data_IF_092025480133
#
_entry.id   IF_092025480133
#
_cell.length_a   1.000
_cell.length_b   1.000
_cell.length_c   1.000
_cell.angle_alpha   90.00
_cell.angle_beta   90.00
_cell.angle_gamma   90.00
#
_symmetry.space_group_name_H-M   'P 1'
#
loop_
_entity.id
_entity.type
_entity.pdbx_description
1 polymer ?
#
# COMPACT_ATOMS: atom_id res chain seq x y z
N UNK A 1 15.23 -3.91 -27.26
CA UNK A 1 14.30 -3.89 -26.27
C UNK A 1 12.41 -4.38 -26.15
N UNK A 2 11.95 -5.80 -25.48
CA UNK A 2 10.91 -6.02 -25.49
C UNK A 2 9.57 -4.65 -25.37
N UNK A 3 9.11 -4.30 -26.19
CA UNK A 3 8.24 -3.13 -26.32
C UNK A 3 6.85 -3.45 -25.09
N UNK A 4 7.43 -2.67 -24.27
CA UNK A 4 6.68 -2.80 -23.24
C UNK A 4 5.03 -3.00 -23.44
N UNK A 5 4.25 -4.05 -22.85
CA UNK A 5 2.92 -4.79 -23.48
C UNK A 5 1.95 -3.38 -23.36
N UNK A 6 1.89 -2.39 -22.43
CA UNK A 6 1.13 -1.80 -21.65
C UNK A 6 1.26 -0.21 -22.18
N UNK A 7 0.04 0.77 -22.02
CA UNK A 7 0.01 1.90 -22.60
C UNK A 7 0.23 2.75 -21.66
N UNK A 8 0.23 2.61 -20.37
CA UNK A 8 0.86 3.13 -18.75
C UNK A 8 2.22 3.11 -18.84
N UNK A 9 2.87 2.02 -19.10
CA UNK A 9 4.45 1.94 -19.02
C UNK A 9 5.71 2.61 -19.90
N UNK A 10 4.67 3.50 -21.13
CA UNK A 10 5.19 4.47 -21.99
C UNK A 10 4.31 6.16 -21.98
N UNK A 11 4.26 6.23 -20.92
CA UNK A 11 3.34 8.35 -21.10
C UNK A 11 4.45 8.58 -19.96
N UNK A 12 4.64 9.56 -20.07
CA UNK A 12 5.44 10.66 -19.06
C UNK A 12 4.25 11.51 -17.91
N UNK A 13 2.90 11.04 -18.21
CA UNK A 13 2.35 11.25 -17.67
C UNK A 13 1.11 10.68 -16.63
N UNK A 14 2.23 9.88 -16.15
CA UNK A 14 1.84 9.12 -14.65
C UNK A 14 0.93 9.82 -13.50
N UNK A 15 1.42 11.20 -13.95
CA UNK A 15 0.19 12.27 -13.73
C UNK A 15 -1.03 12.48 -13.59
N UNK A 16 -1.20 11.34 -14.51
CA UNK A 16 -2.77 11.33 -15.06
C UNK A 16 -3.28 10.62 -13.47
N UNK A 17 -3.26 10.08 -12.49
CA UNK A 17 -4.27 9.76 -11.29
C UNK A 17 -4.58 11.45 -10.63
N UNK A 18 -5.51 12.39 -11.32
CA UNK A 18 -5.54 13.08 -10.53
C UNK A 18 -5.59 13.49 -9.11
N UNK A 19 -4.79 13.27 -9.28
CA UNK A 19 -4.07 13.69 -7.25
C UNK A 19 -3.23 14.72 -7.38
N UNK A 20 -4.11 16.10 -7.17
CA UNK A 20 -3.00 17.18 -7.55
C UNK A 20 -2.61 17.89 -5.64
N UNK A 21 -2.48 19.03 -5.84
CA UNK A 21 -1.20 19.30 -4.31
C UNK A 21 -2.48 19.76 -3.82
N UNK A 22 -4.15 20.24 -4.12
CA UNK A 22 -4.77 20.53 -3.45
C UNK A 22 -4.84 19.24 -2.39
N UNK A 23 -5.49 17.89 -3.01
CA UNK A 23 -5.54 17.03 -2.49
C UNK A 23 -4.69 16.16 -1.31
N UNK A 24 -3.80 16.23 -1.80
CA UNK A 24 -2.37 16.16 -0.72
C UNK A 24 -2.60 16.89 0.46
N UNK A 25 -2.52 18.35 0.62
CA UNK A 25 -2.99 19.48 1.74
C UNK A 25 -3.80 18.52 2.40
N UNK A 26 -4.97 18.30 1.55
CA UNK A 26 -6.47 17.74 2.56
C UNK A 26 -5.97 16.61 3.23
N UNK A 27 -5.68 15.33 2.61
CA UNK A 27 -4.86 14.00 3.21
C UNK A 27 -4.17 14.57 4.43
N UNK A 28 -3.07 15.46 4.19
CA UNK A 28 -2.21 15.52 5.37
C UNK A 28 -3.02 15.94 6.39
N UNK A 29 -3.91 17.27 6.52
CA UNK A 29 -4.55 17.65 7.06
C UNK A 29 -5.50 16.53 7.89
N UNK A 30 -6.08 16.14 7.65
CA UNK A 30 -7.08 14.89 7.55
C UNK A 30 -6.40 13.90 8.78
N UNK A 31 -4.93 13.24 8.52
CA UNK A 31 -3.96 12.44 8.75
C UNK A 31 -3.89 13.49 10.55
N UNK A 32 -3.35 14.84 10.48
CA UNK A 32 -2.74 15.21 11.41
C UNK A 32 -3.74 15.23 12.37
N UNK A 33 -4.89 15.50 11.76
CA UNK A 33 -6.10 16.15 13.01
C UNK A 33 -7.08 14.70 13.75
N UNK A 34 -7.18 13.65 12.71
CA UNK A 34 -7.80 12.83 13.40
C UNK A 34 -6.70 11.31 12.89
N UNK A 35 -6.03 11.18 13.08
CA UNK A 35 -5.07 9.88 12.64
C UNK A 35 -5.15 9.35 11.41
N UNK A 36 -4.80 8.09 10.99
CA UNK A 36 -4.95 7.04 9.79
C UNK A 36 -6.47 6.87 9.69
N UNK A 37 -6.74 6.64 8.30
CA UNK A 37 -8.15 5.92 7.96
C UNK A 37 -7.87 4.88 8.82
N UNK A 38 -9.27 4.28 9.06
CA UNK A 38 -9.16 3.12 10.02
C UNK A 38 -8.59 1.96 9.10
N UNK A 39 -8.96 1.68 8.27
CA UNK A 39 -8.43 0.65 7.49
C UNK A 39 -6.42 0.58 7.51
N UNK A 40 -6.12 2.24 7.36
CA UNK A 40 -4.43 2.05 7.55
C UNK A 40 -3.83 2.08 8.38
N UNK A 41 -4.84 2.23 9.71
CA UNK A 41 -4.61 2.04 11.09
C UNK A 41 -4.24 0.51 11.54
N UNK A 42 -5.47 -0.10 11.12
CA UNK A 42 -5.34 -1.42 11.06
C UNK A 42 -4.22 -2.23 10.09
N UNK A 43 -4.03 -1.32 9.07
CA UNK A 43 -2.41 -2.42 8.22
C UNK A 43 -1.64 -2.01 9.20
N UNK A 44 -1.22 -0.82 9.44
CA UNK A 44 -0.17 -0.67 10.38
C UNK A 44 0.01 -1.61 11.59
N UNK A 45 -1.29 -1.56 12.22
CA UNK A 45 -1.27 -2.29 13.96
C UNK A 45 -1.42 -3.72 13.32
N UNK A 46 -1.62 -4.57 12.55
CA UNK A 46 -0.90 -6.01 12.15
C UNK A 46 0.41 -6.42 11.98
N UNK A 47 1.06 -5.58 10.72
CA UNK A 47 2.18 -5.52 10.47
C UNK A 47 3.28 -5.26 11.52
N UNK A 48 3.05 -4.03 12.56
CA UNK A 48 3.63 -4.27 13.74
C UNK A 48 3.50 -5.12 14.74
N UNK A 49 2.30 -5.81 14.64
CA UNK A 49 2.27 -6.75 15.41
C UNK A 49 3.34 -8.44 15.35
N UNK A 50 3.50 -7.97 13.87
CA UNK A 50 4.73 -9.21 13.26
C UNK A 50 6.01 -8.67 13.66
N UNK A 51 6.69 -7.49 14.32
CA UNK A 51 7.48 -7.17 14.37
C UNK A 51 8.35 -5.87 13.49
N UNK A 52 8.62 -4.80 13.24
CA UNK A 52 9.38 -3.87 12.79
C UNK A 52 10.83 -3.41 12.97
N UNK A 53 11.34 -3.93 14.52
CA UNK A 53 12.52 -3.29 15.04
C UNK A 53 13.60 -3.32 13.91
N UNK A 54 14.46 -2.52 13.25
CA UNK A 54 15.29 -2.40 12.80
C UNK A 54 14.92 -2.88 10.73
N UNK A 55 13.72 -3.34 11.05
CA UNK A 55 12.82 -3.77 9.21
C UNK A 55 13.07 -2.57 8.36
N UNK A 56 13.60 -3.06 7.08
CA UNK A 56 13.35 -2.48 6.05
C UNK A 56 11.89 -2.12 5.23
N UNK A 57 11.75 -0.71 5.03
CA UNK A 57 10.20 -0.48 4.28
C UNK A 57 10.05 -0.62 2.90
N UNK A 58 9.30 -0.48 2.14
CA UNK A 58 8.91 -0.30 0.94
C UNK A 58 7.26 0.34 1.02
N UNK A 59 7.03 1.14 0.50
CA UNK A 59 5.59 2.23 0.85
C UNK A 59 5.47 2.44 -0.83
N UNK A 60 4.36 1.76 -1.35
CA UNK A 60 4.20 1.66 -3.16
C UNK A 60 3.18 3.07 -2.72
N UNK A 61 2.88 4.15 -3.66
CA UNK A 61 1.71 4.93 -3.11
C UNK A 61 1.27 5.64 -1.85
N UNK A 62 2.54 5.90 -0.96
CA UNK A 62 2.60 5.98 0.16
C UNK A 62 1.74 7.58 0.43
N UNK A 63 1.04 8.06 -0.65
CA UNK A 63 0.58 9.27 0.06
C UNK A 63 0.98 10.13 0.33
N UNK A 64 0.47 10.53 2.13
CA UNK A 64 1.46 11.42 3.09
C UNK A 64 2.25 10.70 4.03
N UNK A 65 2.19 9.53 3.99
CA UNK A 65 3.48 9.04 4.19
C UNK A 65 3.11 8.19 5.51
N UNK A 66 1.46 8.07 5.73
CA UNK A 66 1.25 7.48 7.40
C UNK A 66 1.28 6.41 7.46
N UNK A 67 1.74 5.39 6.62
CA UNK A 67 1.89 4.14 6.98
C UNK A 67 3.54 3.93 7.23
N UNK A 68 4.74 4.27 6.19
CA UNK A 68 5.75 4.47 6.73
C UNK A 68 6.42 4.89 7.82
N UNK A 69 6.20 6.19 8.28
CA UNK A 69 5.94 7.08 9.00
C UNK A 69 5.74 6.08 10.78
N UNK A 70 4.91 5.43 10.61
CA UNK A 70 3.88 4.94 11.74
C UNK A 70 5.28 3.64 11.87
N UNK A 71 5.43 3.46 10.83
CA UNK A 71 6.50 1.94 11.10
C UNK A 71 7.67 2.43 11.70
N UNK A 72 8.20 3.35 11.09
CA UNK A 72 9.49 4.32 11.43
C UNK A 72 9.46 4.63 12.99
N UNK A 73 8.37 5.18 13.48
CA UNK A 73 8.10 5.31 14.62
C UNK A 73 8.42 4.17 15.61
N UNK A 74 8.50 3.26 14.93
CA UNK A 74 7.84 1.23 15.78
C UNK A 74 9.23 0.73 15.89
N UNK A 75 10.03 1.75 15.21
CA UNK A 75 11.81 0.88 14.77
C UNK A 75 12.18 0.44 14.08
N UNK A 76 11.52 0.86 12.67
CA UNK A 76 11.71 0.10 11.57
C UNK A 76 13.32 1.06 11.22
N UNK A 77 14.31 0.46 10.71
CA UNK A 77 15.40 1.78 9.92
C UNK A 77 15.57 2.34 9.13
N UNK A 78 14.48 1.99 8.43
CA UNK A 78 14.66 3.12 7.15
C UNK A 78 13.04 2.94 5.95
N UNK A 79 12.77 3.75 5.53
CA UNK A 79 11.95 3.20 4.43
C UNK A 79 11.95 3.95 2.95
N UNK A 80 11.39 3.46 1.83
CA UNK A 80 11.28 4.03 1.01
C UNK A 80 10.13 4.36 0.51
N UNK A 81 9.62 5.53 -0.01
CA UNK A 81 8.54 5.62 -0.61
C UNK A 81 8.42 5.93 -1.96
N UNK A 82 7.92 5.20 -2.85
CA UNK A 82 7.26 5.09 -4.09
C UNK A 82 6.31 5.36 -4.43
N UNK A 83 5.72 6.31 -5.26
CA UNK A 83 4.78 7.37 -5.68
C UNK A 83 4.72 7.89 -7.20
N UNK A 84 4.03 8.00 -7.75
CA UNK A 84 3.81 8.21 -9.22
C UNK A 84 3.22 9.87 -8.87
N UNK A 85 3.09 10.92 -7.82
CA UNK A 85 2.72 11.89 -7.60
C UNK A 85 3.82 12.73 -7.11
N UNK A 86 4.48 13.59 -7.63
CA UNK A 86 5.46 14.46 -6.94
C UNK A 86 4.89 15.47 -5.82
N UNK A 87 3.90 15.66 -6.38
CA UNK A 87 2.44 16.34 -4.78
C UNK A 87 2.78 15.47 -3.76
N UNK A 88 2.05 14.32 -3.64
CA UNK A 88 1.84 13.46 -2.62
C UNK A 88 3.66 13.53 -1.96
N UNK A 89 4.94 13.30 -2.72
CA UNK A 89 6.04 13.12 -2.71
C UNK A 89 6.64 14.12 -1.83
N UNK A 90 6.46 15.79 -2.21
CA UNK A 90 6.60 16.55 -1.50
C UNK A 90 6.39 17.05 -0.34
N UNK A 91 4.94 16.37 -0.18
CA UNK A 91 3.79 16.67 1.23
C UNK A 91 4.65 15.48 2.55
N UNK A 92 4.51 14.54 1.95
CA UNK A 92 5.23 13.52 2.72
C UNK A 92 6.69 13.75 3.11
N UNK A 93 7.45 14.23 2.49
CA UNK A 93 8.95 14.69 2.54
C UNK A 93 9.21 15.99 3.67
N UNK A 94 7.68 16.75 3.62
CA UNK A 94 8.00 17.85 4.73
C UNK A 94 7.29 17.35 6.28
N UNK A 95 6.01 16.58 6.15
CA UNK A 95 6.42 15.51 7.06
C UNK A 95 7.02 14.74 8.00
N UNK A 96 7.25 14.03 7.23
CA UNK A 96 8.80 13.37 7.55
C UNK A 96 10.00 13.90 8.83
N UNK A 97 10.51 15.15 7.70
CA UNK A 97 11.14 16.14 8.73
C UNK A 97 10.35 16.61 9.74
N UNK A 98 8.92 16.91 9.59
CA UNK A 98 8.46 17.94 10.39
C UNK A 98 8.79 16.91 11.83
N UNK A 99 8.85 15.32 11.82
CA UNK A 99 8.70 14.31 12.80
C UNK A 99 10.11 13.81 13.43
N UNK A 100 11.25 14.20 12.21
CA UNK A 100 12.55 14.33 12.59
C UNK A 100 12.98 12.65 11.92
N UNK A 101 11.96 12.04 10.75
CA UNK A 101 12.18 10.93 10.46
C UNK A 101 12.86 11.16 8.66
N UNK A 102 13.12 12.46 8.30
CA UNK A 102 13.85 12.95 6.39
C UNK A 102 14.21 11.76 6.43
N UNK A 103 15.77 11.78 7.49
CA UNK A 103 17.27 11.09 7.22
C UNK A 103 16.93 9.19 6.79
N UNK A 104 15.47 8.91 6.87
CA UNK A 104 15.24 7.49 7.21
C UNK A 104 14.37 6.96 5.93
N UNK A 105 13.87 8.18 5.33
CA UNK A 105 13.18 8.07 4.36
C UNK A 105 13.84 8.21 2.39
N UNK A 106 13.78 7.34 2.00
CA UNK A 106 14.05 7.39 0.30
C UNK A 106 13.17 7.76 -0.68
N UNK A 107 12.85 8.67 -1.39
CA UNK A 107 12.18 9.10 -1.91
C UNK A 107 12.24 8.64 -3.81
N UNK A 108 11.16 7.74 -4.45
CA UNK A 108 11.55 7.57 -5.42
C UNK A 108 10.01 7.97 -6.59
N UNK A 109 10.28 8.79 -7.28
CA UNK A 109 9.28 9.23 -8.62
C UNK A 109 9.22 8.00 -9.43
N UNK A 110 7.50 7.54 -9.65
CA UNK A 110 7.36 6.83 -10.87
C UNK A 110 6.36 5.62 -10.44
N UNK A 111 6.41 4.59 -11.66
CA UNK A 111 5.89 3.16 -11.25
C UNK A 111 6.36 2.38 -10.62
N UNK A 112 5.94 1.47 -9.51
CA UNK A 112 6.80 0.40 -8.71
C UNK A 112 6.93 -0.60 -9.92
N UNK A 113 6.24 -1.01 -11.30
CA UNK A 113 6.90 -1.83 -12.15
C UNK A 113 8.08 -1.33 -12.98
N UNK A 114 8.44 -0.19 -13.18
CA UNK A 114 9.28 0.05 -13.71
C UNK A 114 10.37 0.04 -12.48
N UNK A 115 10.45 0.67 -11.71
CA UNK A 115 11.22 0.56 -10.61
C UNK A 115 12.02 -0.11 -9.75
N UNK A 116 11.55 -1.41 -9.67
CA UNK A 116 11.50 -2.70 -8.87
C UNK A 116 13.37 -3.34 -8.98
N UNK A 117 13.31 -3.17 -10.48
CA UNK A 117 14.36 -3.60 -10.41
C UNK A 117 15.78 -2.65 -10.15
N UNK A 118 15.51 -1.60 -9.99
CA UNK A 118 16.67 -0.89 -9.41
C UNK A 118 16.66 -0.62 -7.63
N UNK A 119 15.59 -1.31 -7.00
CA UNK A 119 15.08 -0.74 -5.84
C UNK A 119 15.86 -2.54 -4.98
N UNK A 120 16.53 -1.91 -3.89
CA UNK A 120 17.22 -2.66 -2.58
C UNK A 120 16.37 -3.82 -2.36
N UNK A 121 16.70 -4.99 -1.23
CA UNK A 121 15.18 -5.79 -0.95
C UNK A 121 14.69 -4.99 -0.17
N UNK A 122 13.86 -5.12 0.39
CA UNK A 122 12.50 -4.56 1.57
C UNK A 122 12.19 -5.68 2.45
N UNK A 123 12.31 -5.40 3.72
CA UNK A 123 11.74 -6.72 4.57
C UNK A 123 10.21 -6.43 4.61
N UNK A 124 9.67 -5.45 4.73
CA UNK A 124 8.26 -4.89 4.45
C UNK A 124 7.89 -4.12 3.63
N UNK A 125 7.05 -4.69 2.24
CA UNK A 125 5.91 -3.76 1.24
C UNK A 125 4.57 -3.16 1.75
N UNK A 126 3.99 -1.90 1.77
CA UNK A 126 3.08 -1.96 1.68
C UNK A 126 2.31 -0.92 0.33
N UNK A 127 1.08 -1.41 0.33
CA UNK A 127 0.09 -0.86 -0.82
C UNK A 127 -1.66 -0.34 -0.50
N UNK A 128 -1.30 0.87 0.34
CA UNK A 128 -2.49 1.32 0.92
C UNK A 128 -3.22 1.96 -0.16
N UNK A 129 -4.53 1.68 -0.51
CA UNK A 129 -5.32 1.87 -1.40
C UNK A 129 -4.89 2.12 -2.83
N UNK A 130 -3.69 1.39 -3.17
CA UNK A 130 -2.63 1.81 -4.49
C UNK A 130 -3.54 0.38 -5.24
N UNK A 131 -3.72 -0.53 -4.79
CA UNK A 131 -4.29 -1.81 -6.04
C UNK A 131 -5.53 -1.82 -6.66
N UNK A 132 -6.33 -0.86 -6.35
CA UNK A 132 -7.72 -0.23 -7.06
C UNK A 132 -7.35 0.53 -7.99
N UNK A 133 -6.07 1.39 -8.23
CA UNK A 133 -5.55 2.17 -8.83
C UNK A 133 -4.96 1.86 -9.85
N UNK A 134 -3.95 0.26 -10.11
CA UNK A 134 -3.28 -0.44 -10.37
C UNK A 134 -4.11 -1.42 -11.50
N UNK A 135 -3.70 -1.54 -13.24
CA UNK A 135 -5.06 -2.16 -14.45
C UNK A 135 -4.24 -3.71 -14.17
N UNK A 136 -2.97 -3.70 -13.79
CA UNK A 136 -2.69 -5.11 -14.14
C UNK A 136 -1.51 -5.52 -12.80
N UNK A 137 -2.97 -6.04 -12.20
CA UNK A 137 -2.44 -6.37 -10.87
C UNK A 137 -1.48 -7.82 -11.07
N UNK A 138 -1.09 -8.34 -12.07
CA UNK A 138 0.15 -9.52 -11.78
C UNK A 138 1.25 -9.11 -11.87
N UNK A 139 1.46 -7.83 -13.00
CA UNK A 139 2.88 -7.10 -12.81
C UNK A 139 3.00 -6.36 -11.12
N UNK A 140 1.86 -6.31 -10.83
CA UNK A 140 2.32 -5.19 -9.34
C UNK A 140 2.40 -6.52 -8.83
N UNK A 141 2.13 -7.48 -8.65
CA UNK A 141 2.33 -8.39 -7.60
C UNK A 141 4.03 -8.88 -7.83
N UNK A 142 4.16 -8.93 -8.89
CA UNK A 142 5.57 -9.76 -9.30
C UNK A 142 6.60 -8.61 -9.50
N UNK A 143 6.37 -7.25 -9.36
CA UNK A 143 7.46 -6.10 -8.92
C UNK A 143 7.41 -6.22 -7.36
N UNK A 144 6.53 -6.03 -6.29
CA UNK A 144 6.26 -6.90 -5.18
C UNK A 144 7.25 -7.30 -4.42
N UNK A 145 6.65 -8.71 -5.58
CA UNK A 145 7.73 -10.24 -4.56
C UNK A 145 9.11 -10.17 -5.01
N UNK A 146 9.46 -9.24 -6.18
CA UNK A 146 11.10 -9.14 -6.73
C UNK A 146 11.56 -8.18 -5.73
N UNK A 147 10.94 -7.48 -4.40
CA UNK A 147 12.33 -7.04 -3.37
C UNK A 147 12.46 -8.03 -2.50
N UNK A 148 12.01 -9.10 -2.55
CA UNK A 148 11.98 -10.46 -1.81
C UNK A 148 11.03 -10.10 0.23
N UNK A 149 9.97 -9.46 0.03
CA UNK A 149 9.65 -9.09 1.61
C UNK A 149 9.35 -10.03 2.40
N UNK A 150 9.68 -10.00 3.62
CA UNK A 150 8.80 -11.39 4.71
C UNK A 150 7.66 -10.84 4.66
N UNK A 151 7.02 -9.82 4.61
CA UNK A 151 5.73 -9.00 5.04
C UNK A 151 5.29 -8.25 3.47
N UNK A 152 4.05 -8.70 3.30
CA UNK A 152 3.17 -7.65 2.30
C UNK A 152 1.92 -7.55 2.46
N UNK A 153 1.72 -6.06 3.16
CA UNK A 153 0.73 -5.41 3.32
C UNK A 153 -0.13 -4.55 2.31
N UNK A 154 -1.73 -5.11 2.25
CA UNK A 154 -2.21 -4.52 1.48
C UNK A 154 -3.74 -4.07 2.08
N UNK A 155 -3.92 -2.77 1.22
CA UNK A 155 -5.46 -2.43 1.58
C UNK A 155 -6.29 -2.11 0.01
N UNK A 156 -7.43 -3.27 -0.21
CA UNK A 156 -7.87 -2.35 -1.10
C UNK A 156 -9.66 -2.39 -0.98
N UNK A 157 -10.54 -2.07 -2.28
CA UNK A 157 -12.02 -2.47 -2.21
C UNK A 157 -12.39 -4.00 -2.40
N UNK A 158 -13.06 -4.23 -1.57
CA UNK A 158 -13.85 -5.60 -1.63
C UNK A 158 -14.24 -5.83 -3.01
N UNK A 159 -14.47 -7.10 -3.51
CA UNK A 159 -14.68 -7.53 -4.86
C UNK A 159 -16.07 -7.89 -4.73
N UNK A 160 -16.98 -7.05 -4.10
CA UNK A 160 -18.45 -7.40 -3.78
C UNK A 160 -18.80 -7.12 -4.83
N UNK A 161 -20.23 -7.56 -5.61
CA UNK A 161 -21.35 -6.95 -7.08
C UNK A 161 -20.91 -5.59 -6.50
N UNK A 162 -21.76 -5.28 -5.41
CA UNK A 162 -22.12 -3.43 -5.89
C UNK A 162 -20.90 -2.26 -5.71
N UNK A 163 -19.89 -3.07 -5.05
CA UNK A 163 -18.63 -1.99 -5.07
C UNK A 163 -18.42 -2.15 -6.43
N UNK A 164 -18.18 -3.06 -7.09
CA UNK A 164 -18.11 -3.72 -8.44
C UNK A 164 -19.04 -2.81 -9.67
N UNK A 165 -20.10 -2.31 -9.42
CA UNK A 165 -21.24 -1.53 -10.01
C UNK A 165 -21.20 -0.43 -9.32
N UNK A 166 -20.37 0.13 -8.50
CA UNK A 166 -20.08 1.09 -7.53
C UNK A 166 -19.30 1.87 -8.88
N UNK A 167 -17.75 1.07 -9.22
CA UNK A 167 -16.46 1.56 -9.87
C UNK A 167 -16.66 1.70 -11.41
N UNK A 168 -17.74 0.89 -11.33
CA UNK A 168 -18.14 1.11 -13.25
C UNK A 168 -18.73 2.19 -13.21
N UNK A 169 -19.43 2.83 -12.63
CA UNK A 169 -20.65 3.57 -12.83
C UNK A 169 -19.49 4.80 -12.06
N UNK A 170 -18.41 4.93 -11.28
CA UNK A 170 -17.51 5.81 -10.92
C UNK A 170 -16.85 6.23 -12.10
N UNK A 171 -15.87 5.26 -12.82
CA UNK A 171 -15.11 5.31 -13.91
C UNK A 171 -16.01 5.79 -15.06
N UNK A 172 -17.61 5.32 -15.18
CA UNK A 172 -18.40 6.09 -16.49
C UNK A 172 -18.22 7.84 -16.21
N UNK A 173 -18.92 8.22 -15.14
CA UNK A 173 -18.87 9.63 -14.78
C UNK A 173 -17.33 10.04 -14.92
N UNK A 174 -16.03 9.91 -14.41
CA UNK A 174 -14.58 10.34 -14.66
C UNK A 174 -14.14 10.31 -16.19
N UNK A 175 -15.35 9.14 -16.86
CA UNK A 175 -15.17 9.18 -18.67
C UNK A 175 -15.81 10.37 -18.96
N UNK A 176 -16.85 10.60 -18.52
CA UNK A 176 -17.73 11.65 -19.01
C UNK A 176 -17.16 13.48 -18.57
N UNK A 177 -16.25 13.16 -17.13
CA UNK A 177 -15.88 14.44 -16.86
C UNK A 177 -14.07 14.30 -17.88
N UNK A 178 -13.79 13.46 -18.56
CA UNK A 178 -12.43 13.20 -19.58
C UNK A 178 -11.27 13.12 -18.13
N UNK A 179 -11.95 12.95 -17.33
CA UNK A 179 -10.49 12.44 -16.06
C UNK A 179 -10.06 11.34 -16.18
N UNK A 180 -8.59 11.26 -16.30
CA UNK A 180 -7.95 9.71 -16.96
C UNK A 180 -7.86 9.20 -15.52
N UNK A 181 -8.71 9.04 -14.25
CA UNK A 181 -8.20 8.60 -13.55
C UNK A 181 -9.77 7.59 -13.69
N UNK A 182 -9.19 5.79 -13.08
CA UNK A 182 -9.68 4.59 -13.43
C UNK A 182 -9.32 4.09 -12.20
N UNK A 183 -10.75 3.13 -11.78
CA UNK A 183 -10.62 2.35 -10.40
C UNK A 183 -10.92 1.11 -10.86
N UNK A 184 -9.92 -0.17 -9.83
CA UNK A 184 -10.57 -1.35 -10.79
C UNK A 184 -10.57 -1.88 -9.36
N UNK A 185 -11.64 -2.97 -9.56
CA UNK A 185 -12.06 -3.88 -8.63
C UNK A 185 -11.22 -5.48 -8.83
N UNK A 186 -10.43 -5.93 -7.75
CA UNK A 186 -9.56 -7.11 -8.61
C UNK A 186 -10.08 -7.76 -7.63
N UNK A 187 -10.11 -9.26 -7.88
CA UNK A 187 -10.86 -10.38 -7.38
C UNK A 187 -9.94 -10.83 -6.00
N UNK A 188 -10.18 -10.81 -5.29
CA UNK A 188 -9.14 -11.11 -3.76
C UNK A 188 -8.50 -12.47 -4.33
N UNK A 189 -9.03 -13.47 -4.68
CA UNK A 189 -8.73 -14.89 -5.30
C UNK A 189 -7.82 -14.97 -6.35
N UNK A 190 -7.77 -13.93 -7.07
CA UNK A 190 -6.79 -13.41 -8.16
C UNK A 190 -5.45 -12.88 -7.06
N UNK A 191 -5.33 -12.09 -6.17
CA UNK A 191 -4.38 -11.60 -5.57
C UNK A 191 -4.03 -12.56 -4.70
N UNK A 192 -4.74 -13.73 -4.13
CA UNK A 192 -4.10 -14.54 -3.16
C UNK A 192 -3.54 -15.62 -3.82
N UNK A 193 -3.92 -16.24 -4.65
CA UNK A 193 -3.51 -17.01 -5.81
C UNK A 193 -2.12 -17.00 -6.54
N UNK A 194 -1.56 -15.51 -6.81
CA UNK A 194 -0.43 -14.62 -7.02
C UNK A 194 0.52 -15.04 -5.84
N UNK A 195 0.08 -14.13 -4.46
CA UNK A 195 1.12 -14.73 -3.22
C UNK A 195 1.37 -15.60 -3.01
N UNK A 196 0.51 -16.75 -2.86
CA UNK A 196 0.34 -18.13 -2.74
C UNK A 196 1.50 -18.69 -3.73
N UNK A 197 1.01 -18.48 -5.07
CA UNK A 197 2.63 -18.87 -5.98
C UNK A 197 3.82 -18.61 -6.30
N UNK A 198 3.71 -17.22 -5.35
CA UNK A 198 4.83 -16.95 -5.13
C UNK A 198 5.75 -16.99 -3.64
N UNK A 199 5.01 -17.87 -2.80
CA UNK A 199 5.50 -18.62 -1.78
C UNK A 199 4.76 -17.70 -0.68
N UNK A 200 4.12 -16.71 -0.49
CA UNK A 200 3.18 -16.13 0.37
C UNK A 200 2.21 -16.41 0.81
N UNK A 201 1.79 -16.93 2.31
CA UNK A 201 0.81 -16.94 3.23
C UNK A 201 -0.01 -16.12 3.51
N UNK A 202 -1.29 -16.03 3.16
CA UNK A 202 -2.20 -14.58 3.89
C UNK A 202 -2.13 -14.91 5.58
N UNK A 203 -2.21 -13.79 6.29
CA UNK A 203 -1.75 -13.85 7.48
C UNK A 203 -2.43 -13.08 8.40
N UNK A 204 -3.55 -12.36 7.86
CA UNK A 204 -4.52 -11.50 8.14
C UNK A 204 -5.33 -11.21 7.14
N UNK A 205 -6.87 -11.17 7.43
CA UNK A 205 -7.57 -10.51 6.37
C UNK A 205 -9.09 -10.25 7.29
N UNK A 206 -9.34 -8.81 7.61
CA UNK A 206 -9.63 -7.98 8.02
C UNK A 206 -10.09 -6.58 7.24
N UNK A 207 -10.55 -5.47 7.71
CA UNK A 207 -10.87 -4.81 7.06
C UNK A 207 -12.26 -3.88 7.50
N UNK A 208 -13.10 -3.35 6.78
CA UNK A 208 -14.89 -2.73 6.55
C UNK A 208 -15.48 -3.78 5.80
N UNK A 209 -16.33 -3.18 5.32
CA UNK A 209 -17.55 -3.91 4.75
C UNK A 209 -17.05 -3.52 3.04
N UNK A 210 -16.85 -1.98 2.77
CA UNK A 210 -16.14 -1.99 1.64
C UNK A 210 -14.87 -2.29 1.25
N UNK A 211 -13.71 -1.93 2.62
CA UNK A 211 -11.92 -2.14 1.69
C UNK A 211 -11.95 -3.57 2.67
N UNK A 212 -11.13 -4.33 2.43
CA UNK A 212 -10.47 -5.24 2.90
C UNK A 212 -8.70 -5.00 3.46
N UNK A 213 -8.20 -5.80 4.63
CA UNK A 213 -7.20 -5.63 4.83
C UNK A 213 -6.59 -6.51 4.61
N UNK A 214 -5.52 -7.03 4.29
CA UNK A 214 -4.67 -8.40 3.98
C UNK A 214 -3.24 -8.04 4.43
N UNK A 215 -2.77 -8.97 5.39
CA UNK A 215 -1.53 -9.63 5.57
C UNK A 215 -0.73 -10.59 5.10
N UNK A 216 -0.03 -10.88 3.82
CA UNK A 216 0.77 -11.22 3.43
C UNK A 216 2.11 -11.92 4.17
N UNK A 217 2.61 -13.08 4.36
CA UNK A 217 3.74 -12.96 4.94
C UNK A 217 4.71 -14.41 3.98
N UNK A 218 5.87 -14.18 4.11
CA UNK A 218 6.60 -15.65 3.06
C UNK A 218 6.85 -16.49 3.96
N UNK A 219 6.45 -17.89 3.20
CA UNK A 219 6.73 -19.40 4.01
C UNK A 219 7.91 -19.54 4.15
N UNK A 220 7.75 -19.48 5.64
CA UNK A 220 9.02 -19.35 6.08
C UNK A 220 9.54 -18.35 7.47
N UNK A 221 8.36 -17.45 7.23
CA UNK A 221 8.38 -16.33 8.52
C UNK A 221 7.82 -16.94 9.41
N UNK A 222 8.52 -17.22 10.81
CA UNK A 222 7.51 -17.24 11.81
C UNK A 222 6.61 -16.36 12.06
N UNK A 223 5.39 -16.59 11.79
CA UNK A 223 4.55 -15.92 13.19
C UNK A 223 4.88 -15.56 14.25
N UNK A 224 4.90 -14.76 15.14
CA UNK A 224 5.13 -14.93 16.39
C UNK A 224 3.86 -15.90 17.51
N UNK A 225 3.85 -16.95 17.14
CA UNK A 225 3.11 -17.70 17.46
C UNK A 225 2.51 -17.23 18.86
N UNK A 226 2.54 -16.58 19.81
CA UNK A 226 1.58 -16.25 20.97
C UNK A 226 0.98 -15.05 21.12
N UNK A 227 -0.31 -15.48 20.33
CA UNK A 227 -1.28 -14.68 21.29
C UNK A 227 -2.39 -15.55 21.46
N UNK A 228 -2.57 -16.21 22.79
CA UNK A 228 -2.89 -17.16 23.39
C UNK A 228 -4.49 -15.91 23.85
N UNK A 229 -6.27 -15.98 23.52
CA UNK A 229 -6.89 -15.31 23.83
C UNK A 229 -6.73 -15.12 25.63
N UNK A 230 -6.21 -14.18 26.59
CA UNK A 230 -6.41 -14.58 27.99
C UNK A 230 -8.13 -14.49 28.36
N UNK A 231 -8.11 -16.00 28.65
CA UNK A 231 -9.56 -15.76 29.15
C UNK A 231 -9.69 -15.60 30.62
N UNK A 232 -9.49 -13.83 31.01
CA UNK A 232 -9.67 -13.39 32.42
C UNK A 232 -11.14 -13.62 32.42
N UNK A 233 -11.68 -14.66 33.17
CA UNK A 233 -12.96 -14.98 33.77
C UNK A 233 -13.05 -13.69 34.73
N UNK A 234 -14.26 -12.86 34.51
CA UNK A 234 -14.94 -11.95 35.66
C UNK A 234 -15.64 -12.88 36.17
N UNK A 235 -14.83 -13.06 37.50
CA UNK A 235 -15.95 -13.59 38.16
C UNK A 235 -15.75 -12.87 39.73
N UNK A 236 -17.19 -12.36 39.95
CA UNK A 236 -17.21 -11.52 40.71
C UNK A 236 -18.36 -10.06 41.00
#
# INVERSE_FOLDING_TARGET
MPACPHRFCCDEDLAIIGYDGRDAQKDLAAWRSRGPRRTTQELIDVILAHGVEGASALDVGAGVGAVHAALLEAGAAAAIDVDASREYIAVARAEAERRGLGDRVTYRYGDLVELAAGLPPSDIVTLDSVVCCYPYLPALMAAVVSVNPRLVGLTYPRDAWWMRAFMRLFNLAQALRRSPARYFAHRHRQLRSLMAAAGYREVHDGGSPAWRVVLYAAAGTQAAENIEPSSQSWRG
#
